data_IF_691110662529
#
_entry.id   IF_691110662529
#
_cell.length_a   1.000
_cell.length_b   1.000
_cell.length_c   1.000
_cell.angle_alpha   90.00
_cell.angle_beta   90.00
_cell.angle_gamma   90.00
#
_symmetry.space_group_name_H-M   'P 1'
#
loop_
_entity.id
_entity.type
_entity.pdbx_description
1 polymer ?
#
# COMPACT_ATOMS: atom_id res chain seq x y z
N UNK A 1 -12.48 0.04 18.02
CA UNK A 1 -12.41 1.15 17.31
C UNK A 1 -11.21 1.88 18.41
N UNK A 2 -10.08 1.60 17.64
CA UNK A 2 -9.10 2.21 18.10
C UNK A 2 -9.16 4.01 17.79
N UNK A 3 -9.58 4.98 18.51
CA UNK A 3 -10.03 6.28 18.92
C UNK A 3 -7.84 6.70 18.87
N UNK A 4 -7.81 7.55 18.55
CA UNK A 4 -6.41 8.50 18.38
C UNK A 4 -6.61 9.96 18.90
N UNK A 5 -6.49 10.64 19.69
CA UNK A 5 -6.78 12.15 20.01
C UNK A 5 -5.04 12.75 20.28
N UNK A 6 -4.91 13.23 19.14
CA UNK A 6 -3.19 14.04 19.36
C UNK A 6 -3.64 15.28 17.99
N UNK A 7 -3.72 16.64 18.45
CA UNK A 7 -3.83 17.47 18.23
C UNK A 7 -2.24 17.69 17.22
N UNK A 8 -1.57 17.08 17.25
CA UNK A 8 -0.14 17.43 16.99
C UNK A 8 0.11 16.43 15.58
N UNK A 9 -0.36 15.03 15.85
CA UNK A 9 -0.93 14.27 14.30
C UNK A 9 -1.92 14.53 13.50
N UNK A 10 -2.90 15.60 14.52
CA UNK A 10 -3.76 15.95 13.12
C UNK A 10 -3.40 16.75 12.98
N UNK A 11 -2.99 17.76 13.11
CA UNK A 11 -2.06 19.09 12.53
C UNK A 11 -1.12 18.47 11.28
N UNK A 12 -0.40 17.56 11.45
CA UNK A 12 0.63 17.04 10.28
C UNK A 12 0.32 17.01 9.63
N UNK A 13 -0.24 15.81 9.56
CA UNK A 13 -1.52 14.83 9.09
C UNK A 13 -1.89 15.92 7.95
N UNK A 14 -2.64 17.15 7.98
CA UNK A 14 -3.12 17.77 7.17
C UNK A 14 -2.82 18.62 6.80
N UNK A 15 -1.48 19.10 7.54
CA UNK A 15 -1.00 20.56 7.26
C UNK A 15 0.52 20.39 6.29
N UNK A 16 0.69 19.17 6.47
CA UNK A 16 2.52 18.31 6.06
C UNK A 16 2.34 17.48 4.77
N UNK A 17 1.08 16.32 5.20
CA UNK A 17 0.86 15.71 4.23
C UNK A 17 -0.33 16.10 3.10
N UNK A 18 -1.44 16.72 3.58
CA UNK A 18 -2.44 17.26 2.68
C UNK A 18 -4.16 16.28 3.04
N UNK A 19 -3.45 15.43 4.28
CA UNK A 19 -4.47 14.70 4.32
C UNK A 19 -5.54 14.63 5.24
N UNK A 20 -6.74 15.43 3.99
CA UNK A 20 -7.87 16.14 5.35
C UNK A 20 -9.21 15.63 5.10
N UNK A 21 -10.01 15.81 6.05
CA UNK A 21 -11.37 14.97 6.18
C UNK A 21 -11.81 14.88 4.91
N UNK A 22 -13.14 13.57 4.59
CA UNK A 22 -13.44 12.96 3.53
C UNK A 22 -12.22 12.70 2.29
N UNK A 23 -11.46 11.97 2.53
CA UNK A 23 -10.12 11.50 2.13
C UNK A 23 -10.49 11.15 0.82
N UNK A 24 -11.28 10.35 0.41
CA UNK A 24 -11.72 9.20 -0.57
C UNK A 24 -11.64 9.97 -1.66
N UNK A 25 -12.00 10.87 -1.92
CA UNK A 25 -11.93 11.66 -3.22
C UNK A 25 -10.65 12.11 -3.51
N UNK A 26 -9.98 12.78 -2.90
CA UNK A 26 -9.36 14.04 -2.60
C UNK A 26 -7.74 13.94 -2.07
N UNK A 27 -7.70 12.73 -1.90
CA UNK A 27 -6.31 12.34 -0.99
C UNK A 27 -5.38 11.83 -2.50
N UNK A 28 -4.00 12.68 -2.11
CA UNK A 28 -3.05 12.22 -2.82
C UNK A 28 -1.97 11.48 -2.49
N UNK A 29 -1.20 10.81 -3.23
CA UNK A 29 0.11 10.08 -2.89
C UNK A 29 0.76 10.86 -2.34
N UNK A 30 1.27 10.81 -1.15
CA UNK A 30 2.34 11.76 -0.10
C UNK A 30 3.95 11.42 -0.94
N UNK A 31 4.62 12.88 -0.73
CA UNK A 31 6.04 12.26 -1.16
C UNK A 31 6.71 11.58 -0.02
N UNK A 32 7.13 10.23 -0.24
CA UNK A 32 7.93 10.15 0.63
C UNK A 32 9.25 9.58 -0.08
N UNK A 33 10.67 9.63 1.19
CA UNK A 33 11.99 9.54 0.30
C UNK A 33 12.03 8.47 -0.04
N UNK A 34 13.12 8.17 -1.50
CA UNK A 34 13.17 6.85 -1.56
C UNK A 34 13.66 5.31 -0.58
N UNK A 35 14.27 5.34 0.45
CA UNK A 35 15.14 5.00 1.68
C UNK A 35 13.81 4.16 2.04
N UNK A 36 12.52 5.12 2.19
CA UNK A 36 11.56 5.58 3.46
C UNK A 36 10.30 4.71 2.79
N UNK A 37 10.06 4.66 1.61
CA UNK A 37 9.05 4.49 0.19
C UNK A 37 8.69 3.10 0.47
N UNK A 38 9.38 2.06 0.58
CA UNK A 38 9.16 0.81 1.21
C UNK A 38 8.03 0.46 2.54
N UNK A 39 8.69 0.97 3.30
CA UNK A 39 8.08 1.08 4.57
C UNK A 39 6.95 2.11 4.55
N UNK A 40 6.79 2.92 3.70
CA UNK A 40 5.14 3.42 3.47
C UNK A 40 4.54 2.37 2.68
N UNK A 41 5.08 1.90 1.69
CA UNK A 41 4.29 1.13 0.99
C UNK A 41 4.01 -0.35 1.91
N UNK A 42 4.67 -0.76 2.97
CA UNK A 42 4.49 -1.64 4.03
C UNK A 42 3.50 -1.39 4.77
N UNK A 43 3.17 0.10 5.12
CA UNK A 43 1.75 0.42 6.20
C UNK A 43 0.91 0.55 5.56
N UNK A 44 1.18 1.12 4.07
CA UNK A 44 -0.58 0.76 3.47
C UNK A 44 -1.07 -0.41 2.88
N UNK A 45 -0.08 -1.87 2.61
CA UNK A 45 -0.31 -2.96 2.67
C UNK A 45 -0.80 -3.75 3.85
N UNK A 46 -0.69 -2.96 4.96
CA UNK A 46 -0.59 -3.72 6.13
C UNK A 46 -2.26 -3.15 6.63
N UNK A 47 -2.20 -2.32 6.54
CA UNK A 47 -3.43 -1.84 6.72
C UNK A 47 -4.55 -1.83 5.73
N UNK A 48 -4.37 -2.01 4.62
CA UNK A 48 -5.43 -2.31 3.67
C UNK A 48 -5.38 -2.71 2.50
N UNK A 49 -4.02 -3.77 1.56
CA UNK A 49 -3.25 -4.65 1.34
C UNK A 49 -4.65 -5.70 1.54
N UNK A 50 -4.40 -6.61 0.50
CA UNK A 50 -4.56 -7.82 0.34
C UNK A 50 -3.53 -9.30 -0.13
N UNK A 51 -3.75 -10.48 0.51
CA UNK A 51 -3.13 -11.33 -0.09
C UNK A 51 -3.29 -12.77 -0.09
N UNK A 52 -3.01 -13.27 -1.21
CA UNK A 52 -3.35 -15.01 -1.47
C UNK A 52 -2.31 -15.69 -1.37
N UNK A 53 -0.99 -16.32 -0.95
CA UNK A 53 -0.04 -17.10 -1.54
C UNK A 53 -0.42 -18.21 -2.72
N UNK A 54 -1.64 -18.74 -2.24
CA UNK A 54 -1.90 -20.05 -2.58
C UNK A 54 -1.99 -19.65 -4.50
N UNK A 55 -2.83 -18.66 -4.71
CA UNK A 55 -2.80 -18.09 -5.78
C UNK A 55 -1.67 -16.80 -6.63
N UNK A 56 -0.63 -16.59 -5.65
CA UNK A 56 0.33 -15.78 -5.85
C UNK A 56 -0.34 -13.97 -6.01
N UNK A 57 -0.95 -14.19 -5.07
CA UNK A 57 -1.75 -12.15 -5.83
C UNK A 57 -1.60 -11.64 -4.55
N UNK A 58 -1.47 -10.64 -4.80
CA UNK A 58 -1.90 -9.20 -3.89
C UNK A 58 -2.56 -7.98 -4.28
N UNK A 59 -3.82 -7.67 -3.96
CA UNK A 59 -4.35 -6.55 -4.00
C UNK A 59 -4.65 -5.01 -3.13
N UNK A 60 -4.37 -4.30 -3.92
CA UNK A 60 -5.32 -3.30 -3.26
C UNK A 60 -6.18 -2.59 -4.16
N UNK A 61 -7.28 -1.80 -3.19
CA UNK A 61 -8.21 -1.41 -3.22
C UNK A 61 -8.67 0.25 -2.90
N UNK A 62 -8.73 1.13 -3.89
CA UNK A 62 -8.62 2.77 -3.45
C UNK A 62 -9.79 3.39 -4.21
N UNK A 63 -10.49 4.32 -3.51
CA UNK A 63 -11.01 5.26 -4.01
C UNK A 63 -10.94 6.57 -4.42
N UNK A 64 -9.52 7.31 -4.34
CA UNK A 64 -8.84 8.49 -5.42
C UNK A 64 -8.27 7.87 -6.23
N UNK A 65 -8.67 7.69 -7.27
CA UNK A 65 -7.84 8.07 -8.97
C UNK A 65 -6.24 8.64 -8.86
N UNK A 66 -6.35 9.43 -7.90
CA UNK A 66 -4.75 10.21 -8.24
C UNK A 66 -3.75 9.39 -7.23
N UNK A 67 -4.67 9.10 -6.16
CA UNK A 67 -3.98 8.22 -5.32
C UNK A 67 -3.17 7.17 -5.50
N UNK A 68 -3.89 6.00 -5.95
CA UNK A 68 -4.01 5.19 -6.57
C UNK A 68 -3.36 5.03 -8.32
N UNK A 69 -3.64 5.87 -9.12
CA UNK A 69 -2.54 6.31 -9.84
C UNK A 69 -1.00 6.20 -9.76
N UNK A 70 -0.75 7.59 -9.15
CA UNK A 70 0.54 7.84 -8.28
C UNK A 70 1.32 6.53 -7.83
N UNK A 71 0.59 5.55 -6.90
CA UNK A 71 0.85 3.82 -6.23
C UNK A 71 1.09 3.05 -7.52
N UNK A 72 0.54 3.06 -8.56
CA UNK A 72 0.59 2.26 -9.93
C UNK A 72 2.46 2.32 -10.34
N UNK A 73 2.41 4.01 -10.44
CA UNK A 73 3.53 4.40 -11.19
C UNK A 73 5.01 3.94 -9.97
N UNK A 74 4.72 4.47 -9.14
CA UNK A 74 5.95 3.53 -7.82
C UNK A 74 5.73 2.15 -8.13
N UNK A 75 5.14 1.75 -8.32
CA UNK A 75 4.93 -0.38 -8.61
C UNK A 75 5.61 -1.02 -9.44
N UNK A 76 5.05 0.42 -10.69
CA UNK A 76 6.38 0.03 -11.93
C UNK A 76 7.66 0.77 -12.16
N UNK A 77 7.75 1.94 -11.53
CA UNK A 77 9.23 2.22 -11.83
C UNK A 77 9.92 1.14 -10.76
N UNK A 78 9.44 0.58 -9.63
CA UNK A 78 10.14 -0.59 -8.99
C UNK A 78 10.19 -1.76 -9.94
N UNK A 79 9.94 -2.04 -10.95
CA UNK A 79 10.01 -3.05 -12.16
C UNK A 79 8.77 -3.98 -11.60
N UNK A 80 7.71 -3.65 -10.76
CA UNK A 80 6.56 -4.81 -10.47
C UNK A 80 5.82 -4.61 -11.91
N UNK A 81 4.99 -5.63 -11.89
CA UNK A 81 4.00 -6.35 -13.04
C UNK A 81 3.02 -5.93 -12.45
N UNK A 82 1.96 -5.00 -12.75
CA UNK A 82 0.57 -5.08 -12.31
C UNK A 82 -0.29 -4.96 -13.80
N UNK A 83 -1.69 -5.07 -12.82
CA UNK A 83 -2.99 -4.56 -14.01
C UNK A 83 -3.66 -3.71 -12.88
N UNK A 84 -4.31 -2.69 -13.59
CA UNK A 84 -4.85 -1.67 -13.25
C UNK A 84 -6.03 -1.87 -13.14
N UNK A 85 -7.38 -1.28 -12.71
CA UNK A 85 -8.68 -2.30 -12.72
C UNK A 85 -9.31 -0.61 -12.18
N UNK A 86 -9.82 0.38 -13.48
CA UNK A 86 -10.55 1.24 -13.04
C UNK A 86 -12.00 0.88 -12.89
N UNK A 87 -12.60 0.85 -11.53
CA UNK A 87 -14.02 0.99 -12.12
C UNK A 87 -14.61 2.51 -10.91
N UNK A 88 -15.44 3.00 -11.51
CA UNK A 88 -16.10 3.95 -11.62
C UNK A 88 -16.02 4.42 -9.80
N UNK A 89 -16.64 3.51 -9.16
CA UNK A 89 -16.15 4.13 -7.61
C UNK A 89 -14.87 2.99 -6.97
N UNK A 90 -13.78 3.07 -7.52
CA UNK A 90 -12.84 2.29 -6.94
C UNK A 90 -11.95 2.42 -7.54
N UNK A 91 -10.60 2.09 -7.69
CA UNK A 91 -9.51 1.63 -8.77
C UNK A 91 -8.98 0.36 -7.20
N UNK A 92 -8.39 -0.38 -8.36
CA UNK A 92 -7.75 -1.38 -8.23
C UNK A 92 -6.15 -1.79 -8.83
N UNK A 93 -5.53 -2.09 -7.76
CA UNK A 93 -3.97 -2.58 -8.12
C UNK A 93 -3.97 -4.21 -7.66
N UNK A 94 -3.41 -4.94 -9.24
CA UNK A 94 -2.79 -6.66 -8.75
C UNK A 94 -1.52 -6.65 -9.11
N UNK A 95 -1.01 -7.31 -8.38
CA UNK A 95 -0.08 -7.97 -8.47
C UNK A 95 -0.07 -9.63 -8.25
N UNK A 96 0.08 -10.17 -9.33
CA UNK A 96 -0.09 -11.66 -9.84
C UNK A 96 1.97 -12.38 -10.25
N UNK A 97 1.34 -13.82 -9.79
CA UNK A 97 2.11 -14.69 -10.50
C UNK A 97 3.58 -14.67 -9.18
N UNK A 98 3.99 -15.73 -8.88
CA UNK A 98 4.99 -16.04 -7.97
C UNK A 98 6.20 -15.21 -8.01
N UNK A 99 6.87 -15.30 -8.82
CA UNK A 99 8.02 -14.26 -8.99
C UNK A 99 7.97 -13.04 -8.68
N UNK A 100 6.75 -12.27 -8.97
CA UNK A 100 6.25 -10.96 -8.88
C UNK A 100 5.78 -10.67 -7.14
N UNK A 101 4.84 -11.44 -6.75
CA UNK A 101 4.49 -11.66 -5.77
C UNK A 101 5.31 -11.49 -4.38
N UNK A 102 6.72 -12.54 -4.77
CA UNK A 102 7.69 -12.87 -3.80
C UNK A 102 8.86 -11.87 -3.72
N UNK A 103 8.63 -10.81 -4.73
CA UNK A 103 9.75 -10.11 -5.15
C UNK A 103 9.05 -8.64 -4.00
N UNK A 104 8.05 -8.66 -4.10
CA UNK A 104 6.67 -7.55 -3.78
C UNK A 104 7.01 -7.69 -2.31
N UNK A 105 7.04 -8.91 -1.79
CA UNK A 105 7.15 -9.37 -0.05
C UNK A 105 8.59 -8.88 0.32
N UNK A 106 9.39 -9.21 -0.59
CA UNK A 106 11.07 -8.60 -0.24
C UNK A 106 11.24 -7.62 -0.09
N UNK A 107 10.48 -6.77 -0.47
CA UNK A 107 10.84 -5.55 -0.73
C UNK A 107 9.81 -4.94 -0.11
N UNK A 108 8.68 -4.63 0.34
CA UNK A 108 8.19 -3.89 1.77
C UNK A 108 8.44 -4.38 3.28
N UNK A 109 9.34 -5.76 2.68
CA UNK A 109 9.67 -6.41 4.65
C UNK A 109 11.17 -6.72 4.52
N UNK A 110 11.91 -5.49 3.43
CA UNK A 110 13.18 -5.59 3.52
C UNK A 110 13.43 -4.71 5.21
N UNK A 111 14.57 -5.02 6.09
CA UNK A 111 15.20 -4.38 7.39
C UNK A 111 13.34 -4.64 8.25
N UNK A 112 12.43 -5.63 8.42
CA UNK A 112 11.66 -4.93 8.86
C UNK A 112 11.65 -4.94 9.95
N UNK A 113 11.08 -3.92 10.66
CA UNK A 113 10.66 -3.79 12.33
C UNK A 113 9.39 -3.83 12.60
N UNK A 114 8.44 -3.02 12.92
CA UNK A 114 7.06 -2.61 12.91
C UNK A 114 5.83 -3.28 11.84
N UNK A 115 4.90 -4.68 11.58
CA UNK A 115 4.74 -4.98 10.51
C UNK A 115 3.56 -5.86 11.60
N UNK A 116 2.39 -6.40 10.24
CA UNK A 116 1.28 -7.65 10.47
C UNK A 116 2.04 -8.53 10.65
N UNK A 117 2.28 -9.42 11.45
CA UNK A 117 2.72 -10.62 11.26
C UNK A 117 1.52 -11.66 10.62
N UNK A 118 0.33 -11.42 10.67
CA UNK A 118 -0.38 -12.02 9.87
C UNK A 118 -0.57 -11.93 8.57
N UNK A 119 -0.22 -10.68 7.48
CA UNK A 119 -0.02 -10.57 6.54
C UNK A 119 1.58 -11.42 5.88
N UNK A 120 2.58 -11.44 7.23
CA UNK A 120 3.71 -11.56 6.79
C UNK A 120 4.08 -12.69 6.53
N UNK A 121 3.01 -14.04 7.92
CA UNK A 121 3.12 -15.35 7.79
C UNK A 121 2.65 -15.93 6.35
N UNK A 122 1.23 -15.21 5.80
CA UNK A 122 0.72 -15.72 4.82
C UNK A 122 1.56 -15.75 2.93
N UNK A 123 2.73 -14.84 3.43
CA UNK A 123 3.82 -14.63 2.27
C UNK A 123 4.87 -15.51 2.72
N UNK A 124 5.25 -16.29 3.89
CA UNK A 124 6.26 -17.57 4.23
C UNK A 124 5.70 -18.81 4.35
N UNK A 125 4.21 -18.74 4.10
CA UNK A 125 3.89 -20.25 3.75
C UNK A 125 4.67 -20.70 2.59
N UNK A 126 5.13 -21.50 2.22
CA UNK A 126 5.48 -22.33 1.00
C UNK A 126 5.28 -22.88 0.92
N UNK A 127 4.45 -23.29 -0.25
CA UNK A 127 3.86 -24.70 -0.94
C UNK A 127 5.24 -25.44 -0.84
#
# INVERSE_FOLDING_TARGET
>A
MLNINSKTIKDDLMNIHGIRPCKSFNIEFPFVPEEYLHHFVRGYFDGDGHVNSHKYFVSFVGGSYNFMNSFKDILENNKFQLSFVDKEKQYRIYLSGKNNVNKFSQWIYKNKGLHLKRKYNIFQEKE
#
